data_IF_592162438729
#
_entry.id   IF_592162438729
#
_cell.length_a   1.000
_cell.length_b   1.000
_cell.length_c   1.000
_cell.angle_alpha   90.00
_cell.angle_beta   90.00
_cell.angle_gamma   90.00
#
_symmetry.space_group_name_H-M   'P 1'
#
loop_
_entity.id
_entity.type
_entity.pdbx_description
1 polymer ?
#
# COMPACT_ATOMS: atom_id res chain seq x y z
N UNK A 1 -8.99 4.12 -0.99
CA UNK A 1 -9.88 2.97 -0.08
C UNK A 1 -9.56 1.69 -0.45
N UNK A 2 -10.52 1.86 -1.95
CA UNK A 2 -10.61 0.31 -2.60
C UNK A 2 -8.77 -0.49 -2.83
N UNK A 3 -7.75 0.10 -3.33
CA UNK A 3 -6.67 -0.72 -3.22
C UNK A 3 -6.21 -1.23 -2.21
N UNK A 4 -6.42 -0.21 -0.78
CA UNK A 4 -5.96 -0.83 0.42
C UNK A 4 -6.90 -2.37 1.11
N UNK A 5 -7.88 -2.14 0.69
CA UNK A 5 -8.93 -3.50 0.87
C UNK A 5 -8.37 -4.33 0.07
N UNK A 6 -8.21 -4.33 -1.12
CA UNK A 6 -7.54 -5.46 -1.58
C UNK A 6 -6.05 -6.14 -1.49
N UNK A 7 -5.54 -5.49 -0.81
CA UNK A 7 -4.41 -5.47 -0.40
C UNK A 7 -4.68 -6.59 1.21
N UNK A 8 -5.85 -5.97 2.04
CA UNK A 8 -6.33 -6.41 2.73
C UNK A 8 -6.95 -8.11 2.53
N UNK A 9 -7.58 -8.66 1.38
CA UNK A 9 -7.44 -9.49 1.05
C UNK A 9 -6.46 -10.41 0.65
N UNK A 10 -5.03 -10.00 0.58
CA UNK A 10 -4.12 -10.55 -0.01
C UNK A 10 -4.37 -10.81 -1.73
N UNK A 11 -4.49 -9.84 -2.21
CA UNK A 11 -4.76 -9.84 -3.72
C UNK A 11 -3.85 -8.78 -4.42
N UNK A 12 -3.45 -9.28 -5.31
CA UNK A 12 -2.53 -8.80 -5.79
C UNK A 12 -3.22 -7.41 -6.78
N UNK A 13 -2.47 -6.30 -6.81
CA UNK A 13 -2.88 -5.25 -7.38
C UNK A 13 -2.51 -4.36 -8.48
N UNK A 14 -3.23 -4.62 -9.75
CA UNK A 14 -2.66 -3.83 -11.04
C UNK A 14 -3.45 -2.63 -11.42
N UNK A 15 -2.63 -1.61 -11.52
CA UNK A 15 -3.73 0.06 -11.61
C UNK A 15 -2.57 1.16 -12.47
N UNK A 16 -3.55 2.07 -12.84
CA UNK A 16 -2.92 3.04 -13.59
C UNK A 16 -1.10 3.62 -12.67
N UNK A 17 -0.25 3.83 -13.27
CA UNK A 17 1.03 4.47 -12.40
C UNK A 17 0.62 5.95 -12.79
N UNK A 18 0.45 6.31 -11.09
CA UNK A 18 0.15 7.34 -11.36
C UNK A 18 0.93 8.27 -10.19
N UNK A 19 1.54 9.40 -9.99
CA UNK A 19 2.30 9.99 -9.47
C UNK A 19 1.68 10.22 -7.89
N UNK A 20 0.51 10.21 -7.60
CA UNK A 20 -0.08 10.16 -6.03
C UNK A 20 -0.18 8.97 -5.31
N UNK A 21 0.22 7.72 -6.17
CA UNK A 21 0.11 6.01 -5.90
C UNK A 21 1.68 6.00 -5.37
N UNK A 22 2.96 6.95 -5.86
CA UNK A 22 3.95 7.09 -5.41
C UNK A 22 4.57 7.13 -4.21
N UNK A 23 3.66 7.99 -3.39
CA UNK A 23 3.72 8.50 -2.34
C UNK A 23 2.98 6.89 -1.05
N UNK A 24 2.35 6.77 -1.70
CA UNK A 24 1.64 5.61 -0.63
C UNK A 24 1.58 4.53 -0.98
N UNK A 25 1.53 3.70 -1.91
CA UNK A 25 1.97 2.09 -2.13
C UNK A 25 3.27 2.26 -3.48
N UNK A 26 4.05 2.19 -3.71
CA UNK A 26 4.89 2.37 -4.45
C UNK A 26 5.39 0.87 -4.11
N UNK A 27 5.98 0.30 -4.99
CA UNK A 27 6.53 -1.26 -4.83
C UNK A 27 5.14 -2.06 -5.00
N UNK A 28 4.33 -1.73 -4.13
CA UNK A 28 3.01 -3.09 -3.72
C UNK A 28 2.36 -3.42 -5.18
N UNK A 29 2.22 -2.54 -5.64
CA UNK A 29 1.28 -2.75 -6.74
C UNK A 29 1.97 -3.05 -8.23
N UNK A 30 1.67 -3.20 -9.23
CA UNK A 30 1.78 -3.20 -10.75
C UNK A 30 1.31 -1.97 -11.74
N UNK A 31 2.27 -0.80 -12.12
CA UNK A 31 1.94 -0.15 -12.30
C UNK A 31 1.98 -0.14 -14.11
N UNK A 32 0.86 0.28 -14.52
CA UNK A 32 0.28 0.66 -15.86
C UNK A 32 0.58 1.93 -16.44
N UNK A 33 0.89 2.65 -17.33
CA UNK A 33 1.01 3.73 -17.57
C UNK A 33 -0.77 3.72 -18.90
N UNK A 34 -1.14 2.75 -19.24
CA UNK A 34 -2.36 2.77 -20.22
C UNK A 34 -3.08 1.33 -20.70
N UNK A 35 -3.90 1.08 -20.74
CA UNK A 35 -4.55 0.02 -21.31
C UNK A 35 -4.00 -0.92 -21.83
N UNK A 36 -3.04 -0.21 -23.17
CA UNK A 36 -2.29 -1.19 -24.27
C UNK A 36 -1.27 -2.29 -23.33
N UNK A 37 -0.45 -1.33 -21.90
CA UNK A 37 0.32 -1.74 -21.19
C UNK A 37 -0.28 -2.86 -20.47
N UNK A 38 -1.54 -2.55 -19.47
CA UNK A 38 -2.06 -2.98 -18.85
C UNK A 38 -2.25 -4.59 -18.92
N UNK A 39 -3.17 -4.50 -20.58
CA UNK A 39 -3.39 -5.89 -21.15
C UNK A 39 -2.36 -6.91 -21.66
N UNK A 40 -1.17 -6.37 -21.96
CA UNK A 40 0.74 -6.93 -21.62
C UNK A 40 0.45 -7.66 -20.58
N UNK A 41 0.62 -6.73 -19.02
CA UNK A 41 0.96 -7.09 -17.98
C UNK A 41 -0.03 -8.30 -17.33
N UNK A 42 -1.30 -7.79 -17.55
CA UNK A 42 -2.19 -8.97 -17.63
C UNK A 42 -2.02 -10.34 -18.36
N UNK A 43 -1.63 -10.81 -19.24
CA UNK A 43 -1.65 -11.61 -20.09
C UNK A 43 -0.51 -12.07 -19.24
N UNK A 44 0.65 -11.75 -19.28
CA UNK A 44 1.95 -11.98 -18.72
C UNK A 44 2.03 -12.57 -17.25
N UNK A 45 1.30 -11.64 -16.29
CA UNK A 45 1.07 -12.12 -15.36
C UNK A 45 0.08 -13.65 -15.08
N UNK A 46 -0.76 -13.84 -15.71
CA UNK A 46 -1.85 -14.80 -15.84
C UNK A 46 -1.38 -15.95 -16.02
N UNK A 47 -0.30 -16.27 -17.22
CA UNK A 47 0.55 -17.28 -17.21
C UNK A 47 2.29 -17.80 -16.35
N UNK A 48 2.43 -16.41 -15.47
CA UNK A 48 3.36 -16.54 -14.36
C UNK A 48 3.02 -16.29 -12.93
N UNK A 49 3.08 -17.91 -12.58
CA UNK A 49 2.65 -18.21 -11.24
C UNK A 49 3.59 -17.69 -10.07
N UNK A 50 4.69 -17.80 -10.73
CA UNK A 50 5.96 -17.26 -9.55
C UNK A 50 5.97 -15.61 -9.68
N UNK A 51 5.55 -15.04 -10.83
CA UNK A 51 5.16 -13.49 -10.15
C UNK A 51 3.82 -13.18 -9.68
N UNK A 52 3.10 -13.79 -9.96
CA UNK A 52 1.83 -13.92 -8.89
C UNK A 52 2.07 -14.14 -7.85
N UNK A 53 2.27 -14.91 -7.36
CA UNK A 53 3.19 -15.48 -5.99
C UNK A 53 3.62 -13.81 -5.30
N UNK A 54 4.86 -13.62 -6.06
CA UNK A 54 5.71 -12.52 -5.41
C UNK A 54 4.49 -11.42 -5.40
N UNK A 55 3.50 -11.21 -6.33
CA UNK A 55 2.58 -9.52 -5.93
C UNK A 55 1.81 -10.24 -5.33
N UNK A 56 1.47 -11.57 -4.71
CA UNK A 56 0.62 -11.76 -3.54
C UNK A 56 1.34 -11.15 -2.51
N UNK A 57 2.30 -11.69 -2.05
CA UNK A 57 3.62 -11.30 -0.91
C UNK A 57 3.37 -9.75 -1.05
N UNK A 58 3.60 -8.98 -1.95
CA UNK A 58 3.76 -7.77 -1.98
C UNK A 58 2.37 -7.36 -1.49
N UNK A 59 1.26 -7.82 -1.53
CA UNK A 59 -0.36 -7.43 -0.98
C UNK A 59 0.15 -7.53 0.29
N UNK A 60 0.26 -9.02 0.76
CA UNK A 60 0.46 -9.18 1.93
C UNK A 60 1.18 -8.12 2.89
N UNK A 61 2.38 -7.67 2.27
CA UNK A 61 3.37 -6.54 2.79
C UNK A 61 2.54 -5.21 3.31
N UNK A 62 1.84 -4.66 2.22
CA UNK A 62 1.22 -3.77 2.32
C UNK A 62 -0.03 -3.60 2.99
N UNK A 63 -0.81 -4.81 3.52
CA UNK A 63 -1.63 -5.19 4.58
C UNK A 63 -0.93 -5.15 5.69
N UNK A 64 -0.09 -5.38 6.14
CA UNK A 64 1.05 -5.67 7.48
C UNK A 64 0.84 -3.84 7.53
N UNK A 65 1.71 -3.54 6.56
CA UNK A 65 2.14 -1.60 6.57
C UNK A 65 0.46 -0.98 7.10
N UNK A 66 -0.56 -1.33 6.55
CA UNK A 66 -1.65 -0.77 6.26
C UNK A 66 -2.84 -0.83 7.27
N UNK A 67 -2.37 -2.01 8.04
CA UNK A 67 -3.29 -2.62 9.01
C UNK A 67 -3.74 -1.84 10.18
N UNK A 68 -4.89 -2.18 10.54
CA UNK A 68 -5.72 -0.93 12.08
C UNK A 68 -4.81 -1.16 13.03
N UNK A 69 -3.89 -2.14 13.22
CA UNK A 69 -3.03 -2.00 14.47
C UNK A 69 -1.86 -1.26 14.46
N UNK A 70 -1.22 -1.37 13.25
CA UNK A 70 0.09 -0.60 12.95
C UNK A 70 -0.52 1.27 12.40
N UNK A 71 -1.48 1.31 12.30
CA UNK A 71 -2.21 2.80 12.23
C UNK A 71 -2.66 3.64 13.40
N UNK A 72 -3.37 2.51 13.71
CA UNK A 72 -3.72 2.89 15.54
C UNK A 72 -2.30 3.46 16.14
N UNK A 73 -1.49 2.40 16.04
CA UNK A 73 0.24 2.83 16.93
C UNK A 73 1.04 4.10 16.14
N UNK A 74 0.56 4.46 14.89
CA UNK A 74 1.21 5.58 14.92
C UNK A 74 0.55 7.05 14.94
N UNK A 75 -0.75 6.75 14.94
CA UNK A 75 -2.06 7.75 15.37
C UNK A 75 -1.58 8.06 17.27
N UNK A 76 -1.10 7.06 17.99
CA UNK A 76 -1.40 6.76 19.03
C UNK A 76 0.12 7.75 19.63
N UNK A 77 1.32 7.21 18.93
CA UNK A 77 2.68 7.54 19.40
C UNK A 77 2.91 9.37 18.69
N UNK A 78 2.07 9.73 17.55
CA UNK A 78 1.86 11.13 17.08
C UNK A 78 1.49 11.71 18.37
N UNK A 79 -0.07 11.55 18.32
CA UNK A 79 -0.89 12.22 19.95
C UNK A 79 0.04 12.13 21.28
N UNK A 80 0.62 11.00 21.72
CA UNK A 80 1.55 11.14 22.35
C UNK A 80 2.91 11.96 22.86
N UNK A 81 3.39 12.14 21.63
CA UNK A 81 4.22 13.21 21.67
C UNK A 81 3.84 14.32 21.81
N UNK A 82 2.97 14.65 20.70
CA UNK A 82 2.42 16.05 20.60
C UNK A 82 2.00 16.62 21.98
N UNK A 83 1.31 15.41 22.77
CA UNK A 83 0.37 15.99 24.14
C UNK A 83 1.62 16.82 25.25
N UNK A 84 3.14 15.96 24.96
CA UNK A 84 4.30 16.48 25.93
C UNK A 84 4.85 18.03 25.20
N UNK A 85 4.95 17.99 23.88
CA UNK A 85 4.99 19.41 23.67
C UNK A 85 4.61 20.15 24.08
N UNK A 86 2.90 20.59 23.78
CA UNK A 86 1.93 21.10 24.14
C UNK A 86 2.14 21.52 25.82
N UNK A 87 2.78 20.46 26.49
CA UNK A 87 3.41 20.75 27.66
C UNK A 87 4.03 21.83 28.43
N UNK A 88 5.05 22.24 27.48
CA UNK A 88 5.80 23.40 27.75
C UNK A 88 5.47 24.75 27.71
N UNK A 89 4.54 24.88 26.91
CA UNK A 89 3.81 26.35 27.19
C UNK A 89 3.38 27.49 28.15
N UNK A 90 3.49 26.29 29.49
CA UNK A 90 3.24 27.16 30.89
C UNK A 90 4.80 27.50 31.43
N UNK A 91 4.95 29.08 30.56
CA UNK A 91 5.56 29.69 31.54
C UNK A 91 5.42 30.88 31.67
#
# INVERSE_FOLDING_TARGET
MSVLEAFSTNTPVMLRDLDLYHSIINGYYIGCKDEAEMNVKLRELINDPVLLSEYRQRSITASDRYSEDHLAKIWYDFYTEQSKEGQYVKK
#
